data_IF_456871029711
#
_entry.id   IF_456871029711
#
_cell.length_a   1.000
_cell.length_b   1.000
_cell.length_c   1.000
_cell.angle_alpha   90.00
_cell.angle_beta   90.00
_cell.angle_gamma   90.00
#
_symmetry.space_group_name_H-M   'P 1'
#
loop_
_entity.id
_entity.type
_entity.pdbx_description
1 polymer ?
#
# COMPACT_ATOMS: atom_id res chain seq x y z
N UNK A 1 -14.98 11.17 0.98
CA UNK A 1 -14.81 11.05 0.02
C UNK A 1 -13.39 12.16 0.00
N UNK A 2 -12.01 11.80 -0.07
CA UNK A 2 -10.61 12.31 0.47
C UNK A 2 -10.38 12.19 -1.07
N UNK A 3 -10.77 12.21 -2.34
CA UNK A 3 -9.48 12.63 -3.45
C UNK A 3 -9.72 13.98 -4.33
N UNK A 4 -8.48 14.47 -4.26
CA UNK A 4 -8.04 15.43 -5.06
C UNK A 4 -7.65 15.29 -6.73
N UNK A 5 -8.16 15.50 -7.55
CA UNK A 5 -7.38 15.50 -8.67
C UNK A 5 -6.79 16.90 -9.33
N UNK A 6 -5.50 16.60 -9.61
CA UNK A 6 -4.78 18.03 -10.31
C UNK A 6 -4.83 17.78 -11.66
N UNK A 7 -5.21 18.41 -12.68
CA UNK A 7 -4.59 18.16 -13.69
C UNK A 7 -3.94 19.50 -14.40
N UNK A 8 -2.88 18.85 -14.93
CA UNK A 8 -1.65 19.49 -14.92
C UNK A 8 -0.90 19.19 -16.88
N UNK A 9 -0.36 20.34 -17.41
CA UNK A 9 0.20 20.11 -19.01
C UNK A 9 0.37 18.51 -19.82
N UNK A 10 0.90 17.51 -18.16
CA UNK A 10 2.06 17.10 -18.54
C UNK A 10 1.21 15.52 -17.58
N UNK A 11 0.01 15.72 -17.77
CA UNK A 11 -0.78 14.63 -16.95
C UNK A 11 -1.88 14.70 -16.08
N UNK A 12 -2.90 13.51 -15.45
CA UNK A 12 -3.55 14.09 -14.22
C UNK A 12 -2.60 13.44 -13.18
N UNK A 13 -2.51 14.36 -11.98
CA UNK A 13 -2.18 13.94 -10.89
C UNK A 13 -3.36 14.01 -9.56
N UNK A 14 -3.56 12.28 -8.89
CA UNK A 14 -4.35 12.17 -7.80
C UNK A 14 -3.66 12.56 -6.65
N UNK A 15 -4.04 13.25 -5.63
CA UNK A 15 -3.77 13.33 -4.20
C UNK A 15 -5.02 13.10 -3.20
N UNK A 16 -5.10 11.76 -3.19
CA UNK A 16 -6.07 11.13 -2.07
C UNK A 16 -5.02 11.17 -0.39
N UNK A 17 -6.10 11.95 0.58
CA UNK A 17 -5.87 12.32 1.14
C UNK A 17 -6.00 11.00 2.13
N UNK A 18 -5.27 10.52 3.32
CA UNK A 18 -4.82 8.68 3.72
C UNK A 18 -6.21 8.95 4.78
N UNK A 19 -6.51 9.82 5.06
CA UNK A 19 -7.86 9.53 6.10
C UNK A 19 -9.21 9.63 5.55
N UNK A 20 -9.49 8.17 5.02
CA UNK A 20 -10.59 7.72 4.76
C UNK A 20 -11.71 7.03 5.62
N UNK A 21 -13.37 6.79 5.21
CA UNK A 21 -13.71 5.66 5.94
C UNK A 21 -12.90 4.02 5.71
N UNK A 22 -12.97 3.84 6.96
CA UNK A 22 -12.38 2.77 7.34
C UNK A 22 -13.39 1.20 7.09
N UNK A 23 -13.40 0.03 7.24
CA UNK A 23 -14.33 -1.15 6.94
C UNK A 23 -14.33 -1.21 8.14
N UNK A 24 -15.26 -2.22 8.82
CA UNK A 24 -15.21 -2.98 9.78
C UNK A 24 -14.53 -4.41 9.48
N UNK A 25 -14.79 -4.94 8.33
CA UNK A 25 -14.21 -6.06 8.16
C UNK A 25 -13.53 -5.45 6.19
N UNK A 26 -12.00 -6.11 6.34
CA UNK A 26 -11.34 -6.07 5.46
C UNK A 26 -11.54 -7.38 4.05
N UNK A 27 -12.94 -7.03 3.52
CA UNK A 27 -13.52 -8.08 2.88
C UNK A 27 -12.82 -7.96 1.18
N UNK A 28 -12.59 -6.30 0.58
CA UNK A 28 -11.92 -6.47 -0.42
C UNK A 28 -10.76 -5.25 -0.90
N UNK A 29 -9.58 -5.92 -0.05
CA UNK A 29 -8.24 -5.26 -0.15
C UNK A 29 -7.66 -4.96 -1.37
N UNK A 30 -7.43 -3.56 -2.06
CA UNK A 30 -6.87 -3.37 -3.08
C UNK A 30 -5.42 -2.87 -3.00
N UNK A 31 -4.85 -3.28 -4.32
CA UNK A 31 -3.16 -2.45 -3.92
C UNK A 31 -2.88 -1.56 -5.63
N UNK A 32 -2.84 -0.62 -5.51
CA UNK A 32 -2.37 0.24 -6.45
C UNK A 32 -1.06 1.14 -6.27
N UNK A 33 -0.54 1.51 -7.54
CA UNK A 33 0.01 0.74 -8.86
C UNK A 33 0.67 -0.76 -8.51
N UNK A 34 -0.16 -1.71 -9.84
CA UNK A 34 0.01 -3.30 -9.36
C UNK A 34 0.23 -3.45 -11.00
N UNK A 35 1.64 -3.83 -11.81
CA UNK A 35 2.47 -3.53 -10.96
C UNK A 35 3.08 -1.98 -10.62
N UNK A 36 4.17 -2.14 -10.33
CA UNK A 36 5.17 -0.83 -10.35
C UNK A 36 6.04 -0.64 -11.16
N UNK A 37 5.86 0.06 -11.74
CA UNK A 37 6.79 0.40 -12.81
C UNK A 37 8.06 1.14 -12.46
N UNK A 38 9.44 0.86 -13.28
CA UNK A 38 10.28 1.77 -12.94
C UNK A 38 10.83 3.00 -12.64
N UNK A 39 9.59 2.98 -13.80
CA UNK A 39 9.33 5.24 -13.41
C UNK A 39 8.47 5.47 -12.52
N UNK A 40 7.52 5.08 -12.05
CA UNK A 40 6.70 5.08 -10.69
C UNK A 40 7.32 5.52 -9.47
N UNK A 41 7.76 6.38 -9.09
CA UNK A 41 8.22 6.77 -7.32
C UNK A 41 7.07 7.56 -7.10
N UNK A 42 6.19 7.42 -7.12
CA UNK A 42 4.28 7.77 -6.09
C UNK A 42 4.98 6.68 -4.88
N UNK A 43 3.79 7.06 -4.25
CA UNK A 43 3.09 6.39 -3.26
C UNK A 43 2.21 4.89 -3.46
N UNK A 44 2.79 3.54 -2.99
CA UNK A 44 1.81 2.67 -3.30
C UNK A 44 0.64 2.52 -2.62
N UNK A 45 -0.60 2.28 -2.72
CA UNK A 45 -1.44 2.41 -1.74
C UNK A 45 -1.76 1.59 -1.84
N UNK A 46 -2.39 0.86 -0.81
CA UNK A 46 -2.93 -0.74 0.27
C UNK A 46 -3.99 0.19 0.59
N UNK A 47 -5.65 0.24 0.01
CA UNK A 47 -7.18 0.13 0.19
C UNK A 47 -7.88 -0.51 0.65
N UNK A 48 -8.57 -0.52 1.09
CA UNK A 48 -10.00 -1.75 1.69
C UNK A 48 -9.51 -1.58 3.34
N UNK A 49 -8.69 -1.05 4.25
CA UNK A 49 -8.13 -1.46 5.44
C UNK A 49 -9.17 -1.02 6.55
N UNK A 50 -9.26 -1.75 7.51
CA UNK A 50 -10.12 -1.26 8.77
C UNK A 50 -9.26 -0.29 9.93
N UNK A 51 -9.62 0.03 10.22
CA UNK A 51 -8.91 1.34 10.96
C UNK A 51 -7.44 0.94 11.53
N UNK A 52 -6.19 1.41 12.03
CA UNK A 52 -5.31 1.15 12.40
C UNK A 52 -4.66 -0.43 12.68
N UNK A 53 -5.22 -0.77 11.05
CA UNK A 53 -4.48 -2.23 10.73
C UNK A 53 -2.96 -2.51 10.69
N UNK A 54 -2.26 -3.53 10.99
CA UNK A 54 -1.03 -3.75 10.89
C UNK A 54 -1.00 -3.74 9.53
N UNK A 55 0.54 -3.26 8.45
CA UNK A 55 0.51 -3.91 7.21
C UNK A 55 2.07 -4.22 7.66
N UNK A 56 2.30 -5.27 6.81
CA UNK A 56 3.69 -5.65 6.75
C UNK A 56 4.03 -6.22 5.03
N UNK A 57 4.87 -5.68 4.52
CA UNK A 57 5.45 -6.51 3.57
C UNK A 57 6.40 -6.47 3.29
N UNK A 58 6.64 -8.24 2.67
CA UNK A 58 7.59 -9.00 2.90
C UNK A 58 8.32 -9.31 1.18
N UNK A 59 9.56 -9.26 0.87
CA UNK A 59 9.95 -10.66 -0.09
C UNK A 59 9.18 -11.44 -0.04
N UNK A 60 9.51 -12.52 -0.98
CA UNK A 60 9.35 -14.24 -1.56
C UNK A 60 9.91 -14.78 -0.30
N UNK A 61 11.32 -14.27 0.28
CA UNK A 61 11.81 -15.42 1.80
C UNK A 61 10.99 -15.17 2.74
N UNK A 62 10.32 -13.99 2.91
CA UNK A 62 9.65 -13.54 3.88
C UNK A 62 10.39 -12.27 5.27
N UNK A 63 11.24 -12.05 4.66
CA UNK A 63 12.18 -10.96 4.64
C UNK A 63 10.99 -9.59 5.34
N UNK A 64 10.67 -8.82 6.31
CA UNK A 64 10.25 -7.64 6.22
C UNK A 64 11.20 -6.74 5.31
N UNK A 65 10.45 -5.64 4.53
CA UNK A 65 11.39 -4.84 4.01
C UNK A 65 10.31 -3.20 4.43
N UNK A 66 8.96 -3.45 4.86
CA UNK A 66 8.62 -2.44 5.27
C UNK A 66 7.13 -2.61 6.25
N UNK A 67 6.85 -1.82 7.17
CA UNK A 67 5.96 -1.76 8.22
C UNK A 67 5.31 -0.71 8.47
N UNK A 68 4.37 -0.80 8.41
CA UNK A 68 3.11 0.33 8.66
C UNK A 68 1.60 0.08 9.16
N UNK A 69 1.01 1.27 10.32
CA UNK A 69 -0.65 1.31 10.19
C UNK A 69 -1.42 2.11 9.66
N UNK A 70 -2.51 0.99 9.12
CA UNK A 70 -3.24 2.38 8.33
C UNK A 70 -3.92 3.21 9.20
N UNK A 71 -3.87 5.03 7.81
CA UNK A 71 -4.62 5.65 8.89
C UNK A 71 -6.01 5.73 8.31
N UNK A 72 -7.04 5.21 9.21
CA UNK A 72 -8.40 5.02 8.38
C UNK A 72 -8.59 3.44 7.87
N UNK A 73 -8.75 4.18 6.62
CA UNK A 73 -9.02 2.70 5.52
C UNK A 73 -7.85 2.62 4.81
N UNK A 74 -7.01 3.05 4.60
CA UNK A 74 -5.64 2.91 3.84
C UNK A 74 -4.36 2.97 4.52
N UNK A 75 -3.76 2.51 3.81
CA UNK A 75 -2.37 2.45 4.13
C UNK A 75 -1.12 3.02 2.95
N UNK A 76 -0.18 3.44 3.13
CA UNK A 76 0.95 3.68 1.76
C UNK A 76 2.63 3.64 1.94
N UNK A 77 2.85 3.01 1.22
CA UNK A 77 4.58 2.61 0.59
C UNK A 77 4.99 3.09 -0.35
N UNK A 78 6.45 3.89 -0.23
CA UNK A 78 7.51 4.33 -1.10
C UNK A 78 7.63 3.69 -1.78
N UNK A 79 7.99 1.89 -1.67
CA UNK A 79 8.48 1.60 -2.16
C UNK A 79 10.41 1.28 -1.90
N UNK A 80 10.38 1.83 -0.94
CA UNK A 80 11.68 1.77 0.31
C UNK A 80 11.98 0.56 0.83
N UNK A 81 13.04 0.08 0.95
CA UNK A 81 13.32 -1.04 2.21
C UNK A 81 13.59 0.15 3.40
N UNK A 82 13.71 -1.09 4.39
CA UNK A 82 13.85 -0.20 6.08
C UNK A 82 15.74 0.49 5.73
N UNK A 83 16.71 0.15 4.38
CA UNK A 83 17.45 1.15 4.29
C UNK A 83 17.65 2.66 3.48
N UNK A 84 15.80 3.08 3.24
CA UNK A 84 15.88 3.88 2.23
C UNK A 84 16.18 3.34 1.19
N UNK A 85 16.96 2.19 0.75
CA UNK A 85 16.84 1.77 -0.50
C UNK A 85 15.58 0.92 -1.50
N UNK A 86 15.57 1.61 -2.58
CA UNK A 86 14.44 1.30 -3.97
C UNK A 86 14.79 -0.62 -3.69
N UNK A 87 13.09 -1.09 -3.49
CA UNK A 87 13.11 -2.37 -3.69
C UNK A 87 13.64 -2.90 -4.93
N UNK A 88 13.61 -4.22 -5.13
CA UNK A 88 14.56 -5.20 -6.16
C UNK A 88 13.25 -5.55 -7.17
N UNK A 89 13.08 -5.51 -8.26
CA UNK A 89 12.24 -6.45 -9.09
C UNK A 89 12.02 -8.34 -8.87
N UNK A 90 10.38 -7.73 -8.58
CA UNK A 90 10.15 -9.46 -7.37
C UNK A 90 8.78 -9.12 -7.15
N UNK A 91 8.26 -10.12 -6.65
CA UNK A 91 6.93 -9.77 -6.15
C UNK A 91 7.22 -9.74 -4.57
N UNK A 92 6.35 -8.68 -4.09
CA UNK A 92 6.34 -8.41 -2.08
C UNK A 92 4.55 -8.76 -2.04
N UNK A 93 4.89 -9.70 -0.61
CA UNK A 93 3.86 -9.88 0.10
C UNK A 93 3.41 -8.68 0.59
N UNK A 94 2.08 -8.20 0.55
CA UNK A 94 1.48 -7.35 1.67
C UNK A 94 0.15 -8.05 3.16
N UNK A 95 0.53 -8.19 3.94
CA UNK A 95 -0.13 -8.85 4.80
C UNK A 95 -0.56 -7.82 6.06
N UNK A 96 -1.69 -7.79 6.23
CA UNK A 96 -2.76 -6.84 6.92
C UNK A 96 -3.30 -7.80 7.51
N UNK A 97 -3.24 -7.21 8.97
CA UNK A 97 -4.40 -7.75 10.08
C UNK A 97 -4.48 -6.54 10.76
N UNK A 98 -6.20 -6.60 11.56
CA UNK A 98 -7.03 -6.10 12.42
C UNK A 98 -5.95 -5.59 13.65
N UNK A 99 -5.81 -4.71 14.07
CA UNK A 99 -5.54 -4.42 15.50
C UNK A 99 -5.54 -5.63 16.80
N UNK A 100 -7.15 -6.42 16.32
CA UNK A 100 -7.62 -7.31 17.42
C UNK A 100 -6.96 -8.73 16.85
N UNK A 101 -6.42 -8.69 15.85
CA UNK A 101 -6.05 -9.62 14.83
C UNK A 101 -7.30 -10.84 14.54
N UNK A 102 -8.09 -10.39 14.33
CA UNK A 102 -9.84 -11.37 13.95
C UNK A 102 -9.64 -11.25 12.68
N UNK A 103 -9.57 -10.14 11.82
CA UNK A 103 -9.36 -10.39 10.22
C UNK A 103 -7.94 -9.99 9.87
N UNK A 104 -7.13 -11.15 8.88
CA UNK A 104 -6.42 -10.92 8.05
C UNK A 104 -6.80 -11.29 6.66
N UNK A 105 -5.57 -10.66 6.30
CA UNK A 105 -5.49 -10.65 4.28
C UNK A 105 -4.58 -10.81 4.13
N UNK A 106 -4.14 -11.11 2.80
CA UNK A 106 -2.83 -11.24 1.96
C UNK A 106 -2.86 -10.60 0.77
N UNK A 107 -2.41 -9.61 0.42
CA UNK A 107 -2.29 -9.28 -0.99
C UNK A 107 -0.99 -9.39 -1.78
N UNK A 108 -0.50 -8.64 -3.11
CA UNK A 108 1.06 -9.01 -3.85
C UNK A 108 0.91 -7.76 -4.50
N UNK A 109 2.19 -7.17 -4.44
CA UNK A 109 2.56 -6.09 -5.46
C UNK A 109 3.72 -6.98 -5.69
N UNK A 110 3.80 -6.97 -7.47
CA UNK A 110 4.86 -6.70 -8.17
C UNK A 110 5.56 -5.41 -8.99
N UNK A 111 6.91 -5.27 -8.41
CA UNK A 111 7.66 -4.86 -9.15
C UNK A 111 8.62 -5.02 -10.44
N UNK A 112 8.34 -4.18 -11.37
CA UNK A 112 9.21 -4.77 -12.72
C UNK A 112 9.78 -3.25 -13.03
N UNK A 113 11.37 -3.36 -13.04
CA UNK A 113 12.50 -2.50 -13.22
C UNK A 113 12.83 -3.02 -14.77
#
# INVERSE_FOLDING_TARGET
>A
NGEVFFATEKGIVSFLADATNFYEEMTAVNVFPNPVHPSYDGLITIDGLSRDADVKITDVSGNVVFQTEANGGRATWNGLDFNGSRVSTGVYMVFVSTSDGQSTTVSKIAFIH
#
